data_IF_844578900926
#
_entry.id   IF_844578900926
#
_cell.length_a   1.000
_cell.length_b   1.000
_cell.length_c   1.000
_cell.angle_alpha   90.00
_cell.angle_beta   90.00
_cell.angle_gamma   90.00
#
_symmetry.space_group_name_H-M   'P 1'
#
loop_
_entity.id
_entity.type
_entity.pdbx_description
1 polymer ?
#
# COMPACT_ATOMS: atom_id res chain seq x y z
N UNK A 1 -2.37 10.85 13.21
CA UNK A 1 -3.16 9.78 12.09
C UNK A 1 -4.46 10.44 12.08
N UNK A 2 -4.64 10.73 10.51
CA UNK A 2 -6.30 11.64 10.13
C UNK A 2 -7.13 11.28 9.33
N UNK A 3 -8.12 10.72 9.05
CA UNK A 3 -9.28 10.07 8.56
C UNK A 3 -9.43 11.08 7.73
N UNK A 4 -9.06 11.37 6.12
CA UNK A 4 -9.79 12.51 5.33
C UNK A 4 -10.64 11.70 4.38
N UNK A 5 -11.56 12.46 4.46
CA UNK A 5 -12.51 12.01 2.83
C UNK A 5 -12.83 13.22 2.01
N UNK A 6 -11.72 12.39 0.85
CA UNK A 6 -11.18 13.19 0.14
C UNK A 6 -11.25 12.53 -1.20
N UNK A 7 -11.59 13.13 -2.34
CA UNK A 7 -11.81 12.73 -3.81
C UNK A 7 -10.43 13.03 -4.56
N UNK A 8 -9.69 12.41 -4.76
CA UNK A 8 -8.57 12.84 -6.19
C UNK A 8 -9.35 12.87 -6.94
N UNK A 9 -8.43 13.68 -8.21
CA UNK A 9 -8.98 14.39 -9.15
C UNK A 9 -9.62 13.36 -10.34
N UNK A 10 -8.76 12.06 -10.28
CA UNK A 10 -9.15 11.50 -11.33
C UNK A 10 -9.22 9.57 -10.73
N UNK A 11 -9.39 9.82 -9.23
CA UNK A 11 -10.29 8.35 -8.58
C UNK A 11 -10.78 8.51 -7.52
N UNK A 12 -12.80 8.55 -7.77
CA UNK A 12 -13.53 8.83 -6.71
C UNK A 12 -13.32 7.77 -5.46
N UNK A 13 -12.41 7.75 -4.85
CA UNK A 13 -12.36 7.04 -3.54
C UNK A 13 -13.24 7.64 -2.20
N UNK A 14 -13.97 6.31 -1.96
CA UNK A 14 -15.00 7.24 -0.96
C UNK A 14 -14.14 7.51 0.51
N UNK A 15 -13.79 6.80 0.73
CA UNK A 15 -12.17 6.75 2.62
C UNK A 15 -11.23 6.47 1.90
N UNK A 16 -10.12 7.44 2.53
CA UNK A 16 -8.44 6.98 2.75
C UNK A 16 -8.09 7.37 3.63
N UNK A 17 -7.41 6.74 4.50
CA UNK A 17 -6.48 7.07 5.40
C UNK A 17 -5.25 6.91 5.04
N UNK A 18 -4.67 8.29 5.29
CA UNK A 18 -3.29 8.59 5.47
C UNK A 18 -2.07 8.85 6.30
N UNK A 19 -1.13 9.05 5.83
CA UNK A 19 0.06 9.60 6.83
C UNK A 19 -0.34 10.85 7.20
N UNK A 20 0.01 11.43 8.73
CA UNK A 20 -0.68 13.18 8.55
C UNK A 20 0.54 13.73 8.54
N UNK A 21 1.60 13.63 8.04
CA UNK A 21 2.95 14.63 8.55
C UNK A 21 3.11 15.58 7.32
N UNK A 22 2.00 15.36 6.16
CA UNK A 22 1.94 16.16 4.86
C UNK A 22 0.52 16.93 5.00
N UNK A 23 0.36 18.09 4.91
CA UNK A 23 -0.20 19.17 4.48
C UNK A 23 -0.45 19.67 2.95
N UNK A 24 -0.86 18.39 2.81
CA UNK A 24 -1.28 18.38 0.95
C UNK A 24 -2.76 18.85 0.63
N UNK A 25 -2.77 19.86 -0.13
CA UNK A 25 -5.07 19.99 0.08
C UNK A 25 -5.36 19.03 -1.14
N UNK A 26 -4.50 18.15 -1.83
CA UNK A 26 -4.81 17.07 -2.65
C UNK A 26 -4.33 15.85 -2.11
N UNK A 27 -4.89 14.90 -1.75
CA UNK A 27 -4.59 13.25 -1.37
C UNK A 27 -3.66 12.78 -2.45
N UNK A 28 -2.15 12.48 -2.50
CA UNK A 28 -1.53 12.03 -3.63
C UNK A 28 -1.52 10.35 -3.50
N UNK A 29 -1.14 9.52 -4.28
CA UNK A 29 -1.03 8.01 -3.86
C UNK A 29 -0.31 7.65 -2.76
N UNK A 30 0.85 8.22 -2.99
CA UNK A 30 2.27 8.21 -2.16
C UNK A 30 2.39 7.90 -0.36
N UNK A 31 1.03 9.06 -0.20
CA UNK A 31 0.50 9.00 1.40
C UNK A 31 -0.90 8.41 1.79
N UNK A 32 -1.38 7.67 0.54
CA UNK A 32 -2.45 6.61 0.72
C UNK A 32 -2.07 5.12 1.80
N UNK A 33 -2.36 4.66 2.74
CA UNK A 33 -2.41 4.01 3.44
C UNK A 33 -3.35 2.70 3.48
N UNK A 34 -4.61 2.99 3.09
CA UNK A 34 -5.46 2.18 3.28
C UNK A 34 -6.78 3.21 2.03
N UNK A 35 -7.41 2.31 1.41
CA UNK A 35 -8.26 2.58 0.36
C UNK A 35 -9.63 1.91 0.70
N UNK A 36 -11.05 2.78 0.44
CA UNK A 36 -12.38 2.00 0.45
C UNK A 36 -12.79 2.77 -0.52
N UNK A 37 -13.92 1.77 -1.14
CA UNK A 37 -14.78 2.41 -1.93
C UNK A 37 -16.12 1.94 -1.43
N UNK A 38 -17.41 2.71 -1.65
CA UNK A 38 -18.92 2.44 -1.16
C UNK A 38 -19.28 2.05 -2.57
N UNK A 39 -20.53 1.40 -2.23
CA UNK A 39 -21.71 1.24 -3.58
C UNK A 39 -23.10 1.36 -2.95
N UNK A 40 -23.88 1.83 -3.73
CA UNK A 40 -24.87 2.40 -3.36
C UNK A 40 -25.94 1.46 -3.49
N UNK A 41 -25.51 0.23 -4.67
CA UNK A 41 -26.54 -0.65 -4.84
C UNK A 41 -25.48 -2.03 -4.65
N UNK A 42 -26.63 -3.71 -4.23
CA UNK A 42 -26.09 -4.83 -3.60
C UNK A 42 -25.98 -5.57 -4.75
N UNK A 43 -26.13 -5.54 -6.00
CA UNK A 43 -26.34 -5.96 -7.10
C UNK A 43 -24.80 -6.77 -7.76
N UNK A 44 -25.03 -8.22 -7.95
CA UNK A 44 -23.22 -8.67 -8.10
C UNK A 44 -22.47 -8.10 -8.79
N UNK A 45 -23.17 -7.56 -10.01
CA UNK A 45 -22.53 -6.65 -11.30
C UNK A 45 -21.67 -4.95 -10.70
N UNK A 46 -22.45 -4.81 -9.92
CA UNK A 46 -22.07 -3.67 -8.71
C UNK A 46 -20.61 -3.88 -8.38
N UNK A 47 -20.95 -5.34 -7.82
CA UNK A 47 -19.98 -5.65 -7.04
C UNK A 47 -18.57 -6.08 -7.60
N UNK A 48 -18.21 -6.30 -9.06
CA UNK A 48 -17.34 -6.78 -9.75
C UNK A 48 -16.72 -5.35 -10.48
N UNK A 49 -18.07 -4.80 -10.80
CA UNK A 49 -17.41 -3.04 -11.13
C UNK A 49 -16.41 -2.25 -10.22
N UNK A 50 -16.78 -2.67 -8.53
CA UNK A 50 -16.29 -1.71 -7.88
C UNK A 50 -14.74 -2.24 -7.12
N UNK A 51 -14.63 -3.62 -7.49
CA UNK A 51 -13.95 -4.57 -7.33
C UNK A 51 -13.00 -3.92 -8.38
N UNK A 52 -13.30 -4.30 -9.40
CA UNK A 52 -12.52 -3.34 -10.43
C UNK A 52 -11.61 -1.86 -10.80
N UNK A 53 -12.68 -0.74 -10.21
CA UNK A 53 -12.28 0.04 -9.38
C UNK A 53 -11.19 0.31 -8.32
N UNK A 54 -11.62 -0.61 -7.38
CA UNK A 54 -10.42 -0.53 -5.92
C UNK A 54 -8.65 -1.40 -6.48
N UNK A 55 -9.56 -2.38 -7.70
CA UNK A 55 -7.95 -2.66 -8.10
C UNK A 55 -7.64 -1.85 -8.99
N UNK A 56 -7.83 -0.92 -9.45
CA UNK A 56 -6.81 0.04 -9.96
C UNK A 56 -6.50 0.98 -8.80
N UNK A 57 -6.98 1.70 -7.97
CA UNK A 57 -6.54 2.60 -6.74
C UNK A 57 -5.54 1.75 -6.40
N UNK A 58 -5.88 0.25 -6.00
CA UNK A 58 -4.65 -0.39 -5.42
C UNK A 58 -2.87 -0.41 -6.76
N UNK A 59 -3.11 -0.28 -7.88
CA UNK A 59 -2.28 -0.28 -8.94
C UNK A 59 -1.58 1.06 -8.87
N UNK A 60 -2.67 2.22 -8.92
CA UNK A 60 -2.27 3.45 -8.68
C UNK A 60 -1.09 3.67 -7.30
N UNK A 61 -1.49 3.24 -6.49
CA UNK A 61 -0.89 2.67 -4.94
C UNK A 61 0.40 2.33 -4.91
N UNK A 62 0.51 0.84 -5.86
CA UNK A 62 1.88 0.40 -5.67
C UNK A 62 2.48 0.71 -6.63
N UNK A 63 1.76 1.82 -7.90
CA UNK A 63 2.65 2.59 -8.76
C UNK A 63 3.43 4.29 -7.82
N UNK A 64 2.97 4.11 -6.91
CA UNK A 64 3.18 5.49 -6.14
C UNK A 64 3.89 5.23 -5.23
N UNK A 65 4.26 3.86 -4.39
CA UNK A 65 4.89 2.91 -3.17
C UNK A 65 5.66 2.13 -3.80
N UNK A 66 6.49 2.32 -4.40
CA UNK A 66 7.06 0.71 -5.20
C UNK A 66 7.45 -0.39 -4.12
N UNK A 67 7.94 -0.40 -3.09
CA UNK A 67 8.17 -0.81 -2.19
C UNK A 67 7.26 -1.78 -1.31
N UNK A 68 6.07 -0.96 -1.49
CA UNK A 68 4.29 -1.46 -0.91
C UNK A 68 4.70 -3.20 -1.21
N UNK A 69 4.30 -4.04 0.29
CA UNK A 69 4.16 -5.40 -0.13
C UNK A 69 2.84 -5.44 -0.08
N UNK A 70 1.40 -5.04 0.69
CA UNK A 70 0.07 -5.12 0.41
C UNK A 70 -0.52 -3.85 0.25
N UNK A 71 -1.87 -3.99 0.07
CA UNK A 71 -2.88 -2.78 0.22
C UNK A 71 -4.41 -3.60 0.89
N UNK A 72 -4.53 -2.74 2.07
CA UNK A 72 -5.77 -2.65 2.87
C UNK A 72 -6.41 -2.12 2.15
N UNK A 73 -7.93 -2.68 1.94
CA UNK A 73 -8.87 -1.72 0.90
C UNK A 73 -10.18 -2.17 1.53
N UNK A 74 -11.48 -1.57 1.54
CA UNK A 74 -12.81 -1.74 1.70
C UNK A 74 -14.01 -1.82 0.81
N UNK A 75 -14.79 -2.64 0.97
CA UNK A 75 -16.22 -2.18 0.15
C UNK A 75 -17.10 -1.72 1.37
N UNK A 76 -17.56 -0.76 1.58
CA UNK A 76 -18.13 -0.35 2.01
C UNK A 76 -19.71 -0.49 2.51
N UNK A 77 -20.24 -1.34 1.49
CA UNK A 77 -22.06 -1.22 1.63
C UNK A 77 -22.12 -2.50 2.30
N UNK A 78 -21.16 -3.36 2.13
CA UNK A 78 -21.61 -4.72 2.69
C UNK A 78 -19.70 -4.72 3.08
N UNK A 79 -19.48 -4.17 4.48
CA UNK A 79 -18.34 -4.69 5.34
C UNK A 79 -17.27 -5.30 4.35
N UNK A 80 -16.94 -5.82 3.14
CA UNK A 80 -15.66 -6.50 3.02
C UNK A 80 -14.71 -6.24 3.01
N UNK A 81 -13.69 -6.49 3.56
CA UNK A 81 -12.14 -6.21 3.55
C UNK A 81 -11.40 -6.58 2.86
N UNK A 82 -10.89 -6.22 2.35
CA UNK A 82 -9.65 -6.84 1.12
C UNK A 82 -8.21 -6.55 1.38
N UNK A 83 -7.41 -7.77 1.24
CA UNK A 83 -5.62 -7.25 0.94
C UNK A 83 -5.25 -7.56 -0.31
N UNK A 84 -4.88 -6.81 -0.96
CA UNK A 84 -4.36 -7.03 -2.32
C UNK A 84 -2.56 -7.28 -2.02
N UNK A 85 -2.27 -8.15 -2.44
CA UNK A 85 -0.92 -8.56 -3.27
C UNK A 85 -0.48 -7.74 -4.16
N UNK A 86 0.48 -8.15 -4.57
CA UNK A 86 1.03 -7.89 -6.18
C UNK A 86 0.32 -8.63 -6.67
N UNK A 87 0.28 -10.16 -7.03
CA UNK A 87 -0.28 -11.17 -7.40
C UNK A 87 -1.41 -11.49 -7.31
N UNK A 88 -2.08 -10.75 -6.35
CA UNK A 88 -3.24 -11.60 -6.04
C UNK A 88 -3.89 -10.53 -4.54
N UNK A 89 -5.30 -11.20 -4.81
CA UNK A 89 -6.33 -10.11 -3.67
C UNK A 89 -6.86 -11.50 -2.67
N UNK A 90 -7.17 -11.28 -1.06
CA UNK A 90 -7.48 -12.05 -0.05
C UNK A 90 -8.82 -10.75 0.37
N UNK A 91 -10.27 -12.19 0.45
CA UNK A 91 -11.73 -11.01 1.14
C UNK A 91 -11.87 -11.63 2.43
N UNK A 92 -12.10 -11.35 3.32
CA UNK A 92 -12.17 -11.61 4.30
C UNK A 92 -14.17 -11.86 4.31
N UNK A 93 -14.48 -11.51 3.07
CA UNK A 93 -16.06 -12.23 2.81
C UNK A 93 -16.97 -11.53 3.53
N UNK A 94 -18.11 -10.80 3.03
CA UNK A 94 -19.31 -9.92 2.93
C UNK A 94 -19.92 -10.27 4.11
N UNK A 95 -19.30 -8.47 5.23
CA UNK A 95 -20.29 -8.81 6.48
C UNK A 95 -21.00 -7.65 6.32
N UNK A 96 -22.34 -7.50 6.90
CA UNK A 96 -22.86 -6.06 6.38
C UNK A 96 -22.76 -5.30 7.79
N UNK A 97 -23.03 -4.20 7.38
CA UNK A 97 -22.42 -2.96 8.44
C UNK A 97 -23.54 -2.37 9.25
N UNK A 98 -24.28 -2.82 8.89
CA UNK A 98 -25.70 -2.90 9.67
C UNK A 98 -26.26 -3.20 10.49
N UNK A 99 -25.82 -4.69 10.14
CA UNK A 99 -25.77 -5.34 11.38
C UNK A 99 -24.49 -5.52 12.91
N UNK A 100 -23.36 -5.31 12.03
CA UNK A 100 -22.26 -5.29 12.14
C UNK A 100 -21.44 -3.96 12.84
N UNK A 101 -22.07 -3.15 12.91
CA UNK A 101 -21.57 -1.64 13.35
C UNK A 101 -20.76 -1.65 14.09
N UNK A 102 -20.72 -2.10 15.25
CA UNK A 102 -19.33 -2.16 16.47
C UNK A 102 -17.78 -2.93 15.51
N UNK A 103 -18.29 -3.89 14.78
CA UNK A 103 -16.89 -4.49 14.05
C UNK A 103 -16.48 -3.98 13.26
N UNK A 104 -17.23 -3.00 12.69
CA UNK A 104 -17.25 -1.84 11.58
C UNK A 104 -16.21 -0.92 12.44
N UNK A 105 -16.44 -0.19 13.03
CA UNK A 105 -15.68 0.71 13.65
C UNK A 105 -14.46 0.22 14.58
N UNK A 106 -14.49 -1.46 15.26
CA UNK A 106 -12.90 -1.91 15.94
C UNK A 106 -12.48 -1.97 14.76
N UNK A 107 -12.80 -2.29 13.68
CA UNK A 107 -11.78 -2.51 12.44
C UNK A 107 -11.01 -0.97 11.95
N UNK A 108 -12.65 -0.34 11.75
CA UNK A 108 -11.34 1.36 11.59
C UNK A 108 -10.34 1.78 12.27
N UNK A 109 -10.85 1.29 13.75
CA UNK A 109 -10.12 1.90 14.52
C UNK A 109 -8.49 1.19 14.76
N UNK A 110 -9.02 -0.17 14.34
CA UNK A 110 -7.54 -1.01 14.14
C UNK A 110 -6.28 -0.51 13.33
N UNK A 111 -7.32 0.19 12.70
CA UNK A 111 -6.44 0.61 10.96
C UNK A 111 -5.56 2.04 11.09
N UNK A 112 -6.21 3.02 12.31
CA UNK A 112 -5.66 3.86 12.88
C UNK A 112 -4.42 3.71 13.76
N UNK A 113 -4.73 2.36 14.40
CA UNK A 113 -3.60 2.14 15.18
C UNK A 113 -2.47 1.14 14.91
N UNK A 114 -2.62 0.36 13.83
CA UNK A 114 -1.84 -0.36 13.08
C UNK A 114 -0.61 0.61 12.51
N UNK A 115 0.88 -0.27 12.90
CA UNK A 115 2.01 0.46 12.14
C UNK A 115 2.41 0.17 10.68
N UNK A 116 3.34 1.12 9.95
CA UNK A 116 2.87 1.12 8.93
C UNK A 116 3.42 0.07 8.00
N UNK A 117 4.35 -1.04 8.91
CA UNK A 117 5.00 -2.40 8.48
C UNK A 117 3.38 -3.13 8.72
N UNK A 118 3.04 -3.12 9.53
CA UNK A 118 1.45 -4.15 9.29
C UNK A 118 0.11 -3.55 8.19
N UNK A 119 0.25 -2.37 7.73
CA UNK A 119 -0.10 -1.78 6.76
C UNK A 119 0.63 -2.12 5.36
N UNK A 120 2.10 -2.48 5.70
CA UNK A 120 2.14 -3.24 4.34
C UNK A 120 3.51 -2.38 4.13
N UNK A 121 3.75 -1.54 4.68
CA UNK A 121 4.56 -0.58 4.07
C UNK A 121 6.49 -1.18 4.28
N UNK A 122 7.12 -1.71 3.27
CA UNK A 122 8.34 -1.82 3.57
C UNK A 122 9.25 -1.34 4.88
N UNK A 123 10.26 -1.58 5.09
CA UNK A 123 10.75 -0.51 6.78
C UNK A 123 12.28 -0.86 6.07
N UNK A 124 12.55 -1.51 5.48
CA UNK A 124 14.69 -1.91 4.97
C UNK A 124 14.89 -0.04 4.83
N UNK A 125 13.95 0.27 4.30
CA UNK A 125 14.52 1.93 3.54
C UNK A 125 14.24 2.94 4.63
N UNK A 126 15.14 3.69 5.33
CA UNK A 126 14.87 4.65 5.79
C UNK A 126 15.14 6.23 5.54
N UNK A 127 13.94 6.74 5.47
CA UNK A 127 13.71 8.10 4.93
C UNK A 127 14.19 9.13 5.69
N UNK A 128 15.58 10.09 5.87
CA UNK A 128 15.70 11.01 7.32
C UNK A 128 15.56 12.47 5.71
N UNK A 129 14.65 13.20 6.32
CA UNK A 129 14.74 14.50 5.31
C UNK A 129 14.34 13.99 3.73
N UNK A 130 15.45 14.39 2.81
CA UNK A 130 15.57 13.88 1.28
C UNK A 130 16.46 12.78 1.34
N UNK A 131 16.90 12.16 2.63
CA UNK A 131 17.88 11.05 2.03
C UNK A 131 17.46 9.73 2.38
N UNK A 132 17.29 9.13 1.43
CA UNK A 132 17.34 7.58 1.60
C UNK A 132 18.42 6.72 1.61
N UNK A 133 17.92 5.30 2.44
CA UNK A 133 19.45 4.86 3.17
C UNK A 133 18.32 3.29 3.12
N UNK A 134 19.15 2.28 2.71
CA UNK A 134 18.84 0.96 3.14
C UNK A 134 19.91 0.63 3.95
N UNK A 135 19.89 -0.42 5.18
CA UNK A 135 20.72 -1.08 5.81
C UNK A 135 20.63 -2.62 5.59
N UNK A 136 21.71 -2.80 5.26
CA UNK A 136 21.95 -4.48 5.22
C UNK A 136 22.43 -4.98 6.52
N UNK A 137 21.13 -5.78 7.18
CA UNK A 137 21.70 -6.18 8.31
C UNK A 137 22.06 -7.74 8.02
N UNK A 138 23.88 -7.79 8.73
CA UNK A 138 24.45 -9.23 8.64
C UNK A 138 23.73 -10.15 9.19
N UNK A 139 24.55 -11.64 9.41
CA UNK A 139 23.68 -12.69 9.69
C UNK A 139 23.77 -12.92 10.91
N UNK A 140 24.26 -11.78 11.97
CA UNK A 140 25.02 -11.44 12.91
C UNK A 140 23.71 -10.42 14.10
N UNK A 141 22.91 -10.20 13.04
CA UNK A 141 21.82 -9.19 13.23
C UNK A 141 22.69 -7.47 13.97
N UNK A 142 24.16 -7.58 13.46
CA UNK A 142 24.43 -6.20 13.72
C UNK A 142 24.27 -5.45 11.79
N UNK A 143 24.05 -3.90 11.87
CA UNK A 143 24.07 -3.46 10.46
C UNK A 143 25.45 -3.70 9.77
N UNK A 144 25.34 -4.46 8.60
CA UNK A 144 27.00 -4.63 8.14
C UNK A 144 27.37 -4.17 7.02
N UNK A 145 26.15 -2.97 6.73
CA UNK A 145 26.30 -1.89 5.26
C UNK A 145 25.26 -1.25 5.29
N UNK A 146 25.43 0.39 5.02
CA UNK A 146 24.43 1.46 4.77
C UNK A 146 25.01 1.89 3.15
N UNK A 147 23.71 1.92 2.81
CA UNK A 147 23.82 2.37 1.37
C UNK A 147 23.02 3.56 0.80
N UNK A 148 23.41 5.02 0.52
CA UNK A 148 22.43 5.63 0.52
C UNK A 148 22.15 5.72 -1.34
N UNK A 149 21.08 6.20 -1.27
CA UNK A 149 20.41 6.14 -2.73
C UNK A 149 19.36 6.81 -3.36
N UNK A 150 19.42 6.88 -4.79
CA UNK A 150 18.38 8.23 -5.30
C UNK A 150 16.99 7.22 -5.03
N UNK A 151 15.80 8.27 -4.47
CA UNK A 151 14.61 7.55 -4.58
C UNK A 151 13.93 7.17 -6.08
N UNK A 152 14.64 7.96 -6.74
CA UNK A 152 14.03 7.72 -7.76
C UNK A 152 14.89 6.48 -8.94
N UNK A 153 13.79 5.09 -9.11
CA UNK A 153 14.30 3.98 -9.88
C UNK A 153 14.83 4.08 -11.12
N UNK A 154 16.08 3.26 -11.25
CA UNK A 154 16.66 3.02 -12.65
C UNK A 154 15.35 2.64 -13.48
N UNK A 155 15.16 1.16 -12.70
CA UNK A 155 14.12 0.38 -13.95
C UNK A 155 12.77 0.28 -12.63
N UNK A 156 11.90 0.64 -13.16
CA UNK A 156 10.71 0.56 -12.74
C UNK A 156 9.56 0.06 -13.82
N UNK A 157 9.33 -1.20 -13.22
CA UNK A 157 7.97 -2.18 -13.92
C UNK A 157 6.37 -1.47 -13.44
N UNK A 158 5.88 -0.82 -14.20
CA UNK A 158 4.61 -0.89 -13.96
C UNK A 158 3.39 -1.83 -13.96
N UNK A 159 3.97 -2.77 -13.92
CA UNK A 159 3.08 -4.14 -14.21
C UNK A 159 2.93 -4.81 -13.33
N UNK A 160 2.07 -4.92 -12.24
CA UNK A 160 1.48 -5.55 -11.59
C UNK A 160 1.70 -7.12 -11.44
N UNK A 161 1.95 -8.02 -12.59
CA UNK A 161 1.42 -8.93 -12.55
C UNK A 161 2.77 -10.32 -12.94
N UNK A 162 4.42 -9.55 -12.37
CA UNK A 162 5.12 -9.80 -13.15
C UNK A 162 6.08 -9.97 -12.24
N UNK A 163 6.99 -10.49 -11.26
CA UNK A 163 8.51 -10.26 -10.50
C UNK A 163 8.80 -8.83 -10.52
N UNK A 164 8.34 -8.51 -9.89
CA UNK A 164 8.82 -6.70 -9.73
C UNK A 164 9.76 -6.68 -9.11
N UNK A 165 11.30 -6.08 -10.07
CA UNK A 165 12.30 -5.95 -9.61
C UNK A 165 11.64 -3.95 -9.32
N UNK A 166 12.79 -3.69 -8.60
CA UNK A 166 12.88 -2.24 -8.35
C UNK A 166 14.59 -2.10 -8.14
N UNK A 167 14.89 -1.36 -9.00
CA UNK A 167 16.22 -0.87 -9.20
C UNK A 167 16.61 0.20 -8.51
N UNK A 168 17.80 0.64 -7.72
CA UNK A 168 17.82 2.28 -7.15
C UNK A 168 19.37 2.25 -7.21
N UNK A 169 19.39 3.46 -8.07
CA UNK A 169 21.07 3.70 -7.83
C UNK A 169 21.53 4.16 -6.64
N UNK A 170 22.66 3.93 -6.07
CA UNK A 170 23.48 4.50 -4.85
C UNK A 170 24.14 5.70 -5.68
N UNK A 171 24.12 6.75 -4.76
CA UNK A 171 24.52 8.06 -4.98
C UNK A 171 25.81 8.27 -5.37
N UNK A 172 26.85 7.62 -4.91
CA UNK A 172 28.21 7.47 -5.62
C UNK A 172 27.94 6.74 -6.60
N UNK A 173 26.95 6.10 -7.32
CA UNK A 173 26.96 5.42 -8.50
C UNK A 173 27.81 4.30 -8.91
N UNK A 174 28.84 3.68 -7.78
CA UNK A 174 29.31 2.48 -7.70
C UNK A 174 28.20 1.33 -7.43
N UNK A 175 26.81 1.34 -7.05
CA UNK A 175 26.46 0.15 -6.91
C UNK A 175 25.26 0.25 -6.96
N UNK A 176 24.02 -0.80 -7.07
CA UNK A 176 22.73 -1.00 -7.41
C UNK A 176 22.19 -1.36 -6.15
N UNK A 177 21.36 -0.68 -5.57
CA UNK A 177 20.46 -1.91 -4.46
C UNK A 177 19.23 -2.31 -5.42
N UNK A 178 19.17 -3.44 -5.28
CA UNK A 178 17.90 -4.50 -5.82
C UNK A 178 17.17 -4.84 -5.16
N UNK A 179 15.91 -4.91 -5.09
CA UNK A 179 14.55 -5.22 -4.78
C UNK A 179 13.56 -6.04 -5.32
N UNK A 180 14.01 -7.55 -5.49
CA UNK A 180 12.79 -8.47 -5.97
C UNK A 180 11.85 -9.05 -5.03
N UNK A 181 10.94 -9.19 -5.50
CA UNK A 181 9.87 -9.64 -4.94
C UNK A 181 10.12 -11.59 -5.04
N UNK A 182 10.79 -12.17 -4.85
CA UNK A 182 10.66 -13.97 -5.20
C UNK A 182 9.35 -14.63 -4.41
N UNK A 183 8.85 -15.34 -4.81
CA UNK A 183 8.41 -16.18 -4.58
C UNK A 183 8.58 -17.13 -3.68
N UNK A 184 8.24 -17.18 -2.08
CA UNK A 184 9.31 -18.39 -1.49
C UNK A 184 9.38 -19.66 -2.14
N UNK A 185 10.65 -19.83 -1.89
CA UNK A 185 11.11 -21.47 -2.70
C UNK A 185 10.54 -22.20 -0.88
N UNK A 186 9.75 -22.78 -1.48
CA UNK A 186 8.99 -24.09 -0.44
C UNK A 186 10.09 -24.94 -0.20
N UNK A 187 10.61 -24.85 0.88
CA UNK A 187 11.68 -25.94 1.13
C UNK A 187 11.36 -27.28 1.53
#
# INVERSE_FOLDING_TARGET
MKITVSTVADAQADFIIRCTELFVEKPQWRDVKVVAKSMKKTDANSRKAKFRQLSRYVQEIFCAQLLRRFVHCFLKTNFEHWVFGRTCAYSSGLKSVVSEKELFVLAMRSYLLKSDEKLGLDMSINQVDENFSVTIIGSNGVPTMQFKFEPKPIVRLQRLIIRVTTCFETIDKLSVIKYAWTSVKEN
#
